data_IF_119095706452
#
_entry.id   IF_119095706452
#
_cell.length_a   1.000
_cell.length_b   1.000
_cell.length_c   1.000
_cell.angle_alpha   90.00
_cell.angle_beta   90.00
_cell.angle_gamma   90.00
#
_symmetry.space_group_name_H-M   'P 1'
#
loop_
_entity.id
_entity.type
_entity.pdbx_description
1 polymer ?
#
# COMPACT_ATOMS: atom_id res chain seq x y z
N UNK A 1 -13.54 7.09 7.75
CA UNK A 1 -12.69 6.10 8.15
C UNK A 1 -12.35 6.59 9.33
N UNK A 2 -11.96 5.07 10.16
CA UNK A 2 -11.58 5.28 11.44
C UNK A 2 -10.14 6.26 11.56
N UNK A 3 -10.45 7.08 12.58
CA UNK A 3 -9.32 8.26 12.48
C UNK A 3 -8.55 7.06 13.41
N UNK A 4 -8.76 6.73 14.53
CA UNK A 4 -7.95 5.94 15.44
C UNK A 4 -6.91 5.26 15.18
N UNK A 5 -7.16 4.43 14.18
CA UNK A 5 -5.65 3.88 13.12
C UNK A 5 -4.63 4.80 12.95
N UNK A 6 -5.18 5.66 12.28
CA UNK A 6 -4.46 7.00 11.53
C UNK A 6 -3.58 7.64 12.91
N UNK A 7 -4.21 8.05 14.16
CA UNK A 7 -3.74 8.26 15.08
C UNK A 7 -2.59 7.86 15.78
N UNK A 8 -3.21 6.37 15.84
CA UNK A 8 -1.87 5.46 16.07
C UNK A 8 -0.67 5.63 14.91
N UNK A 9 -0.98 4.96 13.76
CA UNK A 9 0.42 5.21 13.10
C UNK A 9 1.10 6.73 13.26
N UNK A 10 0.38 7.30 13.51
CA UNK A 10 1.49 8.79 13.89
C UNK A 10 2.22 9.10 15.02
N UNK A 11 1.29 8.16 16.16
CA UNK A 11 1.51 8.58 17.49
C UNK A 11 3.12 6.82 17.57
N UNK A 12 3.38 6.58 16.91
CA UNK A 12 4.45 5.92 16.59
C UNK A 12 5.29 6.14 15.37
N UNK A 13 5.08 7.12 14.68
CA UNK A 13 6.12 7.61 13.66
C UNK A 13 5.66 6.50 11.98
N UNK A 14 4.69 5.93 12.24
CA UNK A 14 4.83 4.77 10.69
C UNK A 14 4.46 5.62 9.65
N UNK A 15 4.95 4.94 8.81
CA UNK A 15 4.56 5.84 7.40
C UNK A 15 3.34 5.84 7.22
N UNK A 16 2.36 6.89 6.69
CA UNK A 16 1.17 6.24 6.49
C UNK A 16 0.25 7.67 5.28
N UNK A 17 -0.59 6.88 4.95
CA UNK A 17 -1.45 7.65 3.80
C UNK A 17 -3.37 7.79 4.73
N UNK A 18 -3.39 8.97 4.91
CA UNK A 18 -4.79 9.25 5.66
C UNK A 18 -5.41 10.35 4.70
N UNK A 19 -6.29 10.13 3.90
CA UNK A 19 -7.79 10.23 3.44
C UNK A 19 -8.75 11.07 4.12
N UNK A 20 -8.89 12.38 3.97
CA UNK A 20 -10.29 13.73 4.37
C UNK A 20 -11.45 13.89 3.35
N UNK A 21 -12.40 13.76 3.77
CA UNK A 21 -13.24 13.93 3.42
C UNK A 21 -14.36 15.16 3.89
N UNK A 22 -15.00 14.74 4.95
CA UNK A 22 -15.90 16.08 5.32
C UNK A 22 -15.17 17.13 6.97
N UNK A 23 -14.39 16.03 7.49
CA UNK A 23 -13.82 16.44 8.53
C UNK A 23 -12.14 17.28 7.96
N UNK A 24 -11.84 18.63 8.02
CA UNK A 24 -10.50 19.36 7.61
C UNK A 24 -9.57 18.58 8.66
N UNK A 25 -8.70 18.12 7.61
CA UNK A 25 -7.11 18.00 8.07
C UNK A 25 -6.51 18.50 8.99
N UNK A 26 -6.68 20.06 8.49
CA UNK A 26 -6.20 21.04 9.96
C UNK A 26 -6.38 20.95 11.28
N UNK A 27 -7.57 20.68 11.61
CA UNK A 27 -7.88 20.18 12.65
C UNK A 27 -7.93 18.56 13.22
N UNK A 28 -7.70 17.34 11.97
CA UNK A 28 -8.04 16.31 12.64
C UNK A 28 -6.63 15.39 12.27
N UNK A 29 -5.67 16.55 11.29
CA UNK A 29 -5.02 15.40 10.89
C UNK A 29 -4.08 14.62 11.39
N UNK A 30 -2.88 14.73 10.72
CA UNK A 30 -1.37 13.98 11.89
C UNK A 30 -0.49 15.34 12.01
N UNK A 31 0.27 15.37 12.89
CA UNK A 31 1.10 16.32 13.14
C UNK A 31 1.90 16.38 11.54
N UNK A 32 2.30 18.21 11.54
CA UNK A 32 3.23 17.87 10.94
C UNK A 32 4.40 17.52 10.20
N UNK A 33 4.97 16.79 11.38
CA UNK A 33 6.09 16.43 11.64
C UNK A 33 5.77 15.03 11.74
N UNK A 34 6.43 13.93 10.38
CA UNK A 34 6.13 12.54 10.21
C UNK A 34 5.95 12.35 8.97
N UNK A 35 6.32 10.91 8.64
CA UNK A 35 5.89 10.06 7.43
C UNK A 35 4.53 9.86 6.95
N UNK A 36 3.72 11.23 7.31
CA UNK A 36 2.42 11.21 6.87
C UNK A 36 2.01 11.95 6.12
N UNK A 37 1.27 11.62 4.52
CA UNK A 37 0.33 12.19 3.39
C UNK A 37 -0.94 12.18 3.75
N UNK A 38 -0.99 13.59 3.89
CA UNK A 38 -2.54 13.46 3.95
C UNK A 38 -3.15 14.11 2.17
N UNK A 39 -4.12 13.50 1.78
CA UNK A 39 -4.97 12.90 0.94
C UNK A 39 -6.43 13.75 0.80
N UNK A 40 -7.02 14.72 0.11
CA UNK A 40 -8.27 15.54 0.25
C UNK A 40 -8.07 16.10 -0.99
N UNK A 41 -9.10 16.53 -1.62
CA UNK A 41 -9.99 17.39 -2.65
C UNK A 41 -10.40 18.78 -1.85
N UNK A 42 -9.64 19.64 -0.52
CA UNK A 42 -10.46 20.73 0.24
C UNK A 42 -11.60 21.33 -0.91
N UNK A 43 -11.11 21.55 -2.51
CA UNK A 43 -12.25 22.67 -2.70
C UNK A 43 -13.22 22.07 -3.33
N UNK A 44 -14.05 20.89 -2.87
CA UNK A 44 -14.75 20.16 -3.05
C UNK A 44 -15.88 19.96 -1.63
N UNK A 45 -14.97 20.55 -0.96
CA UNK A 45 -15.50 19.66 0.37
C UNK A 45 -16.77 20.47 0.75
N UNK A 46 -17.59 19.39 1.34
CA UNK A 46 -19.38 20.23 2.32
C UNK A 46 -19.25 20.54 3.40
N UNK A 47 -18.46 19.36 4.24
CA UNK A 47 -17.94 19.20 5.41
C UNK A 47 -18.98 18.73 6.10
N UNK A 48 -20.23 18.53 5.97
CA UNK A 48 -21.45 17.75 6.84
C UNK A 48 -20.91 16.32 7.09
N UNK A 49 -19.91 15.92 7.94
CA UNK A 49 -19.73 15.02 8.69
C UNK A 49 -20.35 13.32 9.10
N UNK A 50 -21.90 13.56 8.96
CA UNK A 50 -23.17 12.75 9.64
C UNK A 50 -24.11 12.83 8.22
N UNK A 51 -23.79 13.64 6.81
CA UNK A 51 -24.31 12.91 5.67
C UNK A 51 -24.34 11.67 5.14
N UNK A 52 -25.16 11.28 4.83
CA UNK A 52 -25.11 10.02 3.86
C UNK A 52 -24.42 9.45 2.99
N UNK A 53 -24.26 10.67 2.53
CA UNK A 53 -23.37 10.93 0.97
C UNK A 53 -22.17 11.17 1.46
N UNK A 54 -21.07 9.89 0.92
CA UNK A 54 -19.87 10.85 0.86
C UNK A 54 -19.43 12.40 0.18
N UNK A 55 -18.62 12.68 1.12
CA UNK A 55 -17.99 13.90 0.74
C UNK A 55 -17.24 14.12 -0.41
N UNK A 56 -17.26 14.86 -1.51
CA UNK A 56 -17.05 15.14 -2.80
C UNK A 56 -15.20 15.32 -2.89
N UNK A 57 -14.74 16.06 -1.33
CA UNK A 57 -13.73 16.19 -1.38
C UNK A 57 -12.77 14.57 -0.87
N UNK A 58 -13.34 13.93 -0.23
CA UNK A 58 -12.69 12.43 -0.26
C UNK A 58 -12.81 11.44 -1.78
N UNK A 59 -13.90 11.64 -2.61
CA UNK A 59 -14.78 11.30 -3.94
C UNK A 59 -13.58 11.59 -5.18
N UNK A 60 -12.76 12.76 -4.71
CA UNK A 60 -11.81 13.46 -5.59
C UNK A 60 -10.96 12.70 -5.82
N UNK A 61 -10.53 11.99 -4.42
CA UNK A 61 -9.11 11.14 -4.54
C UNK A 61 -9.22 9.82 -4.89
N UNK A 62 -8.42 9.73 -6.13
CA UNK A 62 -8.44 8.81 -6.84
C UNK A 62 -7.28 7.49 -6.43
N UNK A 63 -7.62 5.95 -6.53
CA UNK A 63 -6.53 4.87 -6.23
C UNK A 63 -4.87 5.10 -6.84
N UNK A 64 -5.08 5.95 -7.70
CA UNK A 64 -3.73 6.32 -8.18
C UNK A 64 -3.01 7.15 -7.38
N UNK A 65 -3.82 8.19 -6.99
CA UNK A 65 -3.16 9.24 -5.47
C UNK A 65 -2.54 8.32 -4.69
N UNK A 66 -3.12 7.93 -4.26
CA UNK A 66 -3.11 6.80 -2.96
C UNK A 66 -1.88 6.00 -3.21
N UNK A 67 -1.66 5.17 -4.06
CA UNK A 67 -0.63 4.37 -4.77
C UNK A 67 0.35 5.69 -4.94
N UNK A 68 0.64 6.78 -5.47
CA UNK A 68 1.80 7.45 -5.86
C UNK A 68 1.87 7.89 -5.00
N UNK A 69 1.10 8.41 -3.45
CA UNK A 69 1.91 8.65 -2.56
C UNK A 69 2.03 7.49 -1.68
N UNK A 70 1.81 6.27 -1.67
CA UNK A 70 2.70 5.35 -0.59
C UNK A 70 4.17 4.95 -1.59
N UNK A 71 3.93 5.26 -2.89
CA UNK A 71 5.72 5.02 -3.37
C UNK A 71 6.21 6.00 -2.71
N UNK A 72 5.82 7.29 -2.91
CA UNK A 72 6.76 8.21 -2.20
C UNK A 72 7.19 8.38 -0.64
N UNK A 73 6.49 7.49 0.08
CA UNK A 73 7.02 7.63 1.32
C UNK A 73 7.87 6.29 1.29
N UNK A 74 8.54 5.30 0.53
CA UNK A 74 9.43 4.68 0.42
C UNK A 74 9.60 3.07 1.23
N UNK A 75 7.69 3.11 1.46
CA UNK A 75 7.41 1.75 1.87
C UNK A 75 7.58 0.16 1.41
N UNK A 76 8.65 -0.49 1.45
CA UNK A 76 8.64 -1.77 0.58
C UNK A 76 7.77 -3.11 1.21
N UNK A 77 6.69 -3.58 0.43
CA UNK A 77 5.71 -4.26 1.24
C UNK A 77 6.71 -5.13 1.88
N UNK A 78 6.55 -5.62 3.51
CA UNK A 78 7.01 -5.94 4.05
C UNK A 78 6.28 -7.44 4.48
N UNK A 79 5.64 -8.31 3.19
CA UNK A 79 5.38 -9.90 2.74
C UNK A 79 6.65 -10.35 1.97
N UNK A 80 6.24 -11.84 1.96
CA UNK A 80 7.16 -13.08 1.27
C UNK A 80 7.12 -12.49 -0.18
N UNK A 81 8.20 -11.65 -0.93
CA UNK A 81 8.15 -11.38 -2.28
C UNK A 81 7.48 -12.42 -3.46
N UNK A 82 6.70 -12.46 -3.63
CA UNK A 82 5.84 -13.38 -5.17
C UNK A 82 6.28 -12.78 -6.28
N UNK A 83 7.79 -13.72 -6.52
CA UNK A 83 7.95 -13.39 -7.72
C UNK A 83 7.88 -14.17 -8.59
N UNK A 84 6.85 -13.45 -9.56
CA UNK A 84 6.11 -14.94 -11.28
C UNK A 84 7.28 -13.99 -12.07
N UNK A 85 7.91 -15.00 -12.83
CA UNK A 85 8.88 -15.06 -13.80
C UNK A 85 7.91 -14.85 -15.16
N UNK A 86 7.67 -14.08 -16.21
CA UNK A 86 6.94 -14.50 -17.23
C UNK A 86 8.18 -15.01 -18.77
N UNK A 87 8.91 -15.62 -17.83
CA UNK A 87 9.89 -16.16 -19.36
C UNK A 87 11.15 -16.85 -18.07
N UNK A 88 12.10 -17.37 -19.10
CA UNK A 88 13.17 -17.98 -18.30
C UNK A 88 14.28 -16.62 -17.77
N UNK A 89 14.04 -17.03 -16.45
CA UNK A 89 14.87 -16.26 -15.76
C UNK A 89 15.26 -16.49 -14.20
N UNK A 90 16.65 -15.77 -13.78
CA UNK A 90 17.09 -16.23 -12.26
C UNK A 90 16.94 -15.39 -11.30
N UNK A 91 15.80 -15.86 -10.39
CA UNK A 91 15.46 -15.58 -9.42
C UNK A 91 16.19 -15.11 -8.29
N UNK A 92 16.80 -14.42 -7.64
CA UNK A 92 17.54 -14.72 -6.49
C UNK A 92 16.76 -13.78 -5.36
N UNK A 93 15.58 -14.32 -4.11
CA UNK A 93 15.36 -13.24 -3.41
C UNK A 93 16.12 -13.10 -2.30
N UNK A 94 16.15 -11.97 -1.95
CA UNK A 94 16.69 -11.47 -0.74
C UNK A 94 16.32 -11.74 0.99
N UNK A 95 15.35 -12.41 1.18
CA UNK A 95 14.65 -12.82 2.48
C UNK A 95 13.89 -13.83 1.90
N UNK A 96 12.47 -14.51 3.11
CA UNK A 96 11.75 -15.11 3.04
C UNK A 96 10.85 -15.10 1.97
N UNK A 97 10.96 -15.36 0.58
CA UNK A 97 9.95 -15.05 -0.70
C UNK A 97 9.44 -16.61 -0.91
N UNK A 98 8.41 -16.96 -1.40
CA UNK A 98 7.28 -17.80 -1.76
C UNK A 98 8.10 -17.55 -3.76
N UNK A 99 8.59 -18.17 -4.44
CA UNK A 99 8.58 -18.13 -5.81
C UNK A 99 7.83 -19.44 -6.12
N UNK A 100 6.62 -18.66 -7.33
CA UNK A 100 6.17 -19.59 -8.43
C UNK A 100 7.16 -19.95 -9.51
N UNK A 101 7.61 -20.24 -10.16
CA UNK A 101 8.16 -20.54 -11.80
C UNK A 101 7.18 -20.74 -12.11
N UNK A 102 7.00 -19.79 -13.44
CA UNK A 102 6.44 -20.66 -14.50
C UNK A 102 8.01 -21.06 -15.68
N UNK A 103 7.22 -21.94 -16.18
CA UNK A 103 8.19 -23.01 -17.52
C UNK A 103 9.70 -23.21 -16.54
N UNK A 104 10.95 -22.95 -17.43
CA UNK A 104 12.01 -23.54 -16.70
C UNK A 104 13.37 -22.37 -15.92
N UNK A 105 12.36 -21.80 -15.65
CA UNK A 105 12.93 -20.73 -14.40
C UNK A 105 13.82 -21.30 -13.29
N UNK A 106 14.94 -21.23 -12.99
CA UNK A 106 15.78 -21.33 -12.25
C UNK A 106 16.03 -20.95 -11.37
N UNK A 107 15.46 -21.29 -9.88
CA UNK A 107 15.58 -20.62 -8.36
C UNK A 107 16.61 -20.76 -7.25
N UNK A 108 17.69 -19.80 -7.12
CA UNK A 108 19.01 -20.33 -6.41
C UNK A 108 18.30 -19.89 -4.98
N UNK A 109 18.00 -20.36 -4.17
CA UNK A 109 17.62 -19.52 -2.84
C UNK A 109 18.90 -19.23 -1.97
N UNK A 110 18.83 -18.06 -1.81
CA UNK A 110 19.89 -17.39 -1.08
C UNK A 110 19.53 -17.40 0.65
N UNK A 111 18.36 -17.97 1.19
CA UNK A 111 17.93 -17.95 2.45
C UNK A 111 16.51 -18.66 2.61
N UNK A 112 15.88 -18.75 3.78
CA UNK A 112 14.77 -19.44 4.19
C UNK A 112 13.36 -19.27 2.87
N UNK A 113 13.89 -19.45 1.55
CA UNK A 113 12.99 -19.54 0.53
C UNK A 113 12.64 -20.99 0.37
N UNK A 114 10.70 -20.97 0.42
CA UNK A 114 10.55 -22.09 0.16
C UNK A 114 9.75 -21.83 -1.41
N UNK A 115 10.29 -22.50 -2.43
CA UNK A 115 9.55 -22.86 -3.68
C UNK A 115 8.71 -23.92 -3.38
N UNK A 116 7.68 -23.86 -4.31
CA UNK A 116 6.23 -24.11 -4.60
C UNK A 116 5.87 -24.69 -5.95
N UNK A 117 6.08 -25.59 -6.33
CA UNK A 117 5.93 -26.27 -7.74
C UNK A 117 4.72 -26.23 -8.51
N UNK A 118 5.05 -24.88 -9.64
CA UNK A 118 3.56 -24.74 -10.50
C UNK A 118 2.45 -25.87 -10.78
N UNK A 119 1.27 -25.51 -10.61
CA UNK A 119 0.83 -27.39 -10.74
C UNK A 119 0.73 -26.70 -12.55
N UNK A 120 1.43 -27.13 -13.08
CA UNK A 120 1.74 -27.53 -14.18
C UNK A 120 0.51 -28.31 -15.12
N UNK A 121 -1.11 -27.43 -15.81
CA UNK A 121 -1.54 -28.11 -16.41
C UNK A 121 -0.76 -29.07 -17.88
N UNK A 122 -0.67 -30.51 -17.46
CA UNK A 122 -0.24 -30.98 -18.69
C UNK A 122 -2.00 -31.14 -19.31
N UNK A 123 -1.85 -30.99 -20.62
CA UNK A 123 -2.93 -31.31 -21.32
C UNK A 123 -3.46 -29.73 -21.70
#
# INVERSE_FOLDING_TARGET
MDTGAAHLASAYGIPSVVLFGPAPPEAWGPPASGPHVVLTDASQRRGDVFSEEPDPALLAVGPDDVLAAVDGLGVTPRGPARVVPGGPARVVPGGAARVVPGGAARVVPGGAARVVPGSGTHQ
#
